data_IF_419733051086
#
_entry.id   IF_419733051086
#
_cell.length_a   1.000
_cell.length_b   1.000
_cell.length_c   1.000
_cell.angle_alpha   90.00
_cell.angle_beta   90.00
_cell.angle_gamma   90.00
#
_symmetry.space_group_name_H-M   'P 1'
#
loop_
_entity.id
_entity.type
_entity.pdbx_description
1 polymer ?
#
# COMPACT_ATOMS: atom_id res chain seq x y z
N UNK A 1 17.13 5.11 -13.80
CA UNK A 1 17.63 3.40 -13.58
C UNK A 1 17.73 3.66 -11.62
N UNK A 2 17.62 2.28 -11.24
CA UNK A 2 17.68 2.43 -10.10
C UNK A 2 18.86 2.89 -9.16
N UNK A 3 20.06 2.55 -10.01
CA UNK A 3 21.16 3.41 -9.90
C UNK A 3 21.56 4.71 -10.02
N UNK A 4 21.29 5.39 -10.79
CA UNK A 4 20.82 6.82 -11.36
C UNK A 4 20.70 7.67 -10.05
N UNK A 5 19.66 6.77 -9.36
CA UNK A 5 18.78 7.36 -8.07
C UNK A 5 19.90 7.53 -6.89
N UNK A 6 20.77 6.37 -6.82
CA UNK A 6 21.02 6.15 -5.68
C UNK A 6 23.20 7.09 -6.11
N UNK A 7 22.91 6.62 -7.41
CA UNK A 7 24.22 7.70 -7.38
C UNK A 7 23.88 9.24 -7.17
N UNK A 8 22.86 9.96 -7.45
CA UNK A 8 22.21 11.16 -6.99
C UNK A 8 22.59 11.30 -5.67
N UNK A 9 21.58 10.24 -4.85
CA UNK A 9 21.86 10.37 -3.52
C UNK A 9 22.74 10.54 -2.79
N UNK A 10 23.93 9.82 -3.36
CA UNK A 10 25.73 9.83 -2.71
C UNK A 10 26.19 11.01 -3.16
N UNK A 11 25.36 12.24 -4.24
CA UNK A 11 26.00 13.40 -4.29
C UNK A 11 25.66 14.40 -3.17
N UNK A 12 24.59 13.84 -2.79
CA UNK A 12 24.19 15.08 -1.70
C UNK A 12 24.81 14.75 -0.35
N UNK A 13 24.70 16.00 0.45
CA UNK A 13 25.31 16.09 2.01
C UNK A 13 24.51 15.07 3.10
N UNK A 14 23.77 14.22 2.88
CA UNK A 14 22.82 13.78 3.62
C UNK A 14 23.53 13.94 5.22
N UNK A 15 22.77 13.98 6.45
CA UNK A 15 23.14 13.26 7.61
C UNK A 15 22.83 12.41 7.99
N UNK A 16 21.88 11.58 7.14
CA UNK A 16 21.76 9.99 7.64
C UNK A 16 22.07 9.23 6.70
N UNK A 17 21.95 7.71 7.20
CA UNK A 17 22.23 6.76 6.03
C UNK A 17 20.90 6.40 5.63
N UNK A 18 21.02 6.29 4.16
CA UNK A 18 19.58 5.49 3.75
C UNK A 18 19.66 4.25 2.99
N UNK A 19 18.53 3.65 3.11
CA UNK A 19 18.12 2.24 2.65
C UNK A 19 17.14 2.30 1.64
N UNK A 20 17.14 2.10 0.71
CA UNK A 20 16.36 2.46 -0.40
C UNK A 20 15.62 1.49 -0.92
N UNK A 21 14.46 1.17 -0.88
CA UNK A 21 13.48 -0.15 -1.45
C UNK A 21 12.97 0.68 -3.19
N UNK A 22 12.91 -0.24 -3.83
CA UNK A 22 11.66 -0.40 -5.54
C UNK A 22 10.30 -0.16 -4.81
N UNK A 23 10.24 0.58 -5.46
CA UNK A 23 8.33 0.19 -5.18
C UNK A 23 7.45 -0.63 -6.39
N UNK A 24 6.91 -1.58 -6.09
CA UNK A 24 6.06 -2.27 -6.98
C UNK A 24 5.42 -1.77 -7.62
N UNK A 25 4.70 -0.30 -7.48
CA UNK A 25 3.85 0.36 -8.49
C UNK A 25 4.72 1.28 -9.34
N UNK A 26 5.79 1.49 -9.08
CA UNK A 26 6.86 1.84 -9.68
C UNK A 26 7.42 1.11 -11.04
N UNK A 27 7.60 -0.33 -10.72
CA UNK A 27 7.58 -1.24 -11.06
C UNK A 27 7.18 -1.63 -12.79
N UNK A 28 5.32 -1.59 -11.84
CA UNK A 28 4.20 -2.56 -12.59
C UNK A 28 4.12 -1.02 -13.65
N UNK A 29 4.02 -0.14 -13.33
CA UNK A 29 3.88 1.42 -13.96
C UNK A 29 4.52 1.70 -15.53
N UNK A 30 6.05 1.25 -14.96
CA UNK A 30 7.32 0.94 -15.99
C UNK A 30 6.84 0.21 -17.32
N UNK A 31 6.28 -1.33 -16.54
CA UNK A 31 6.04 -2.16 -17.85
C UNK A 31 4.87 -1.87 -18.54
N UNK A 32 3.79 -1.94 -17.63
CA UNK A 32 2.30 -2.29 -17.64
C UNK A 32 1.49 -0.35 -18.14
N UNK A 33 2.42 0.47 -17.68
CA UNK A 33 1.60 1.47 -17.86
C UNK A 33 0.56 1.73 -16.87
N UNK A 34 -0.87 2.13 -17.32
CA UNK A 34 -2.01 2.26 -17.14
C UNK A 34 -2.96 0.62 -17.27
N UNK A 35 -2.42 -0.17 -17.66
CA UNK A 35 -3.33 -1.33 -18.08
C UNK A 35 -3.84 -2.05 -16.61
N UNK A 36 -5.14 -2.23 -16.38
CA UNK A 36 -5.52 -2.95 -15.49
C UNK A 36 -5.65 -4.36 -15.93
N UNK A 37 -5.63 -5.04 -14.65
CA UNK A 37 -5.69 -6.22 -14.73
C UNK A 37 -4.34 -7.60 -14.78
N UNK A 38 -3.91 -8.73 -14.96
CA UNK A 38 -2.72 -9.28 -14.56
C UNK A 38 -1.50 -8.81 -15.67
N UNK A 39 -0.53 -9.36 -15.42
CA UNK A 39 0.87 -9.18 -16.28
C UNK A 39 0.57 -10.22 -17.02
N UNK A 40 0.83 -10.29 -18.72
CA UNK A 40 1.18 -11.19 -19.68
C UNK A 40 2.47 -12.31 -18.92
N UNK A 41 3.09 -13.15 -19.37
CA UNK A 41 3.93 -14.03 -19.03
C UNK A 41 5.38 -13.14 -19.40
N UNK A 42 5.48 -12.02 -20.65
CA UNK A 42 6.51 -11.65 -20.87
C UNK A 42 6.50 -10.31 -20.10
N UNK A 43 5.46 -9.45 -19.89
CA UNK A 43 5.69 -8.46 -18.35
C UNK A 43 5.93 -9.08 -17.28
N UNK A 44 5.45 -10.05 -16.66
CA UNK A 44 6.06 -10.70 -15.74
C UNK A 44 7.15 -11.21 -15.80
N UNK A 45 7.98 -11.59 -16.55
CA UNK A 45 9.10 -11.37 -16.92
C UNK A 45 10.02 -10.35 -16.98
N UNK A 46 9.93 -9.34 -17.53
CA UNK A 46 10.12 -7.89 -17.06
C UNK A 46 10.09 -7.18 -16.25
N UNK A 47 9.25 -7.18 -15.60
CA UNK A 47 9.19 -6.84 -13.97
C UNK A 47 10.06 -7.87 -12.82
N UNK A 48 10.18 -9.18 -12.69
CA UNK A 48 11.20 -9.73 -12.22
C UNK A 48 12.68 -9.15 -12.59
N UNK A 49 13.33 -8.55 -14.39
CA UNK A 49 14.28 -8.74 -14.40
C UNK A 49 14.60 -7.32 -14.58
N UNK A 50 13.43 -6.58 -14.24
CA UNK A 50 13.85 -5.07 -13.45
C UNK A 50 13.74 -4.91 -11.97
N UNK A 51 13.07 -5.98 -11.30
CA UNK A 51 13.54 -5.88 -9.67
C UNK A 51 14.74 -6.71 -9.59
N UNK A 52 15.22 -7.51 -10.14
CA UNK A 52 16.30 -8.17 -10.27
C UNK A 52 17.70 -7.15 -10.34
N UNK A 53 17.29 -6.43 -11.57
CA UNK A 53 18.35 -5.34 -11.57
C UNK A 53 18.50 -4.00 -10.58
N UNK A 54 17.47 -4.10 -10.20
CA UNK A 54 16.72 -2.73 -9.15
C UNK A 54 17.83 -3.46 -7.44
N UNK A 55 17.78 -4.76 -7.70
CA UNK A 55 18.46 -5.27 -6.22
C UNK A 55 19.94 -5.18 -6.31
N UNK A 56 20.21 -5.47 -7.73
CA UNK A 56 21.52 -5.57 -7.95
C UNK A 56 22.80 -4.37 -7.78
N UNK A 57 21.62 -3.50 -8.38
CA UNK A 57 22.16 -1.57 -8.21
C UNK A 57 21.62 -1.42 -6.78
N UNK A 58 21.49 -1.90 -5.73
CA UNK A 58 21.45 -1.68 -4.44
C UNK A 58 20.49 -1.51 -3.46
N UNK A 59 19.00 -1.86 -4.14
CA UNK A 59 17.51 -1.52 -3.61
C UNK A 59 17.83 -2.98 -2.02
N UNK A 60 17.34 -2.38 -0.58
CA UNK A 60 17.15 -3.08 0.06
C UNK A 60 16.03 -3.95 -0.39
N UNK A 61 15.25 -4.31 -0.93
CA UNK A 61 14.49 -4.70 -1.34
C UNK A 61 13.38 -4.25 -1.98
N UNK A 62 12.00 -4.69 -2.04
CA UNK A 62 10.75 -4.38 -2.68
C UNK A 62 9.36 -3.94 -1.78
N UNK A 63 8.81 -2.63 -2.42
CA UNK A 63 8.01 -2.39 -1.04
C UNK A 63 6.63 -2.51 -1.99
N UNK A 64 5.50 -2.74 -1.38
CA UNK A 64 4.34 -2.59 -1.83
C UNK A 64 3.27 -1.80 -1.24
N UNK A 65 2.33 -1.15 -1.85
CA UNK A 65 1.15 -0.59 -1.35
C UNK A 65 -0.33 -0.92 -1.33
N UNK A 66 -0.73 -2.20 -1.37
CA UNK A 66 -1.76 -3.25 -1.90
C UNK A 66 -3.25 -2.70 -1.33
N UNK A 67 -3.26 -1.36 -0.90
CA UNK A 67 -4.66 -1.21 -0.41
C UNK A 67 -4.70 -0.15 -2.08
N UNK A 68 -3.89 0.57 -2.20
CA UNK A 68 -3.61 1.84 -3.92
C UNK A 68 -3.47 1.26 -5.00
N UNK A 69 -4.26 1.84 -5.91
CA UNK A 69 -3.65 1.75 -7.19
C UNK A 69 -2.19 2.45 -7.92
N UNK A 70 -1.32 1.40 -8.55
CA UNK A 70 -2.01 -0.09 -9.37
C UNK A 70 -1.67 -0.88 -8.55
N UNK A 71 -0.58 -0.84 -6.94
CA UNK A 71 -0.32 -1.92 -6.22
C UNK A 71 -1.49 -3.01 -6.28
N UNK A 72 -2.77 -2.65 -5.78
CA UNK A 72 -3.87 -3.67 -5.20
C UNK A 72 -4.64 -3.84 -6.65
N UNK A 73 -4.21 -3.74 -7.51
CA UNK A 73 -4.67 -5.17 -8.82
C UNK A 73 -3.29 -5.73 -8.47
N UNK A 74 -2.35 -6.18 -8.32
CA UNK A 74 -1.08 -7.13 -7.95
C UNK A 74 -2.32 -8.62 -7.37
N UNK A 75 -1.81 -9.50 -8.45
CA UNK A 75 -2.35 -11.02 -7.27
C UNK A 75 -1.12 -11.54 -6.68
N UNK A 76 -1.87 -12.32 -5.25
CA UNK A 76 -0.67 -12.74 -4.88
C UNK A 76 0.43 -13.61 -5.70
N UNK A 77 -0.26 -14.13 -6.74
CA UNK A 77 1.15 -15.35 -7.01
C UNK A 77 2.09 -14.21 -7.87
N UNK A 78 1.74 -12.91 -8.04
CA UNK A 78 2.39 -11.67 -9.27
C UNK A 78 3.47 -11.85 -7.95
N UNK A 79 3.16 -11.60 -6.03
CA UNK A 79 4.12 -11.47 -5.05
C UNK A 79 4.96 -12.38 -4.83
N UNK A 80 4.60 -13.73 -5.20
CA UNK A 80 5.13 -14.97 -4.63
C UNK A 80 6.01 -15.01 -5.54
N UNK A 81 5.64 -14.31 -7.04
CA UNK A 81 7.35 -14.62 -7.46
C UNK A 81 8.41 -13.90 -7.98
N UNK A 82 7.69 -12.30 -7.59
CA UNK A 82 8.93 -11.10 -7.02
C UNK A 82 9.43 -11.64 -6.02
N UNK A 83 8.52 -11.98 -5.06
CA UNK A 83 9.37 -12.66 -3.57
C UNK A 83 10.48 -13.61 -3.71
N UNK A 84 10.40 -14.37 -4.99
CA UNK A 84 11.55 -15.37 -5.10
C UNK A 84 12.38 -14.77 -5.82
N UNK A 85 12.33 -13.77 -6.11
CA UNK A 85 13.44 -13.10 -6.36
C UNK A 85 14.32 -12.45 -5.55
N UNK A 86 13.66 -11.35 -4.73
CA UNK A 86 14.18 -10.88 -3.57
C UNK A 86 14.89 -11.89 -2.38
N UNK A 87 14.01 -13.41 -2.86
CA UNK A 87 14.96 -13.97 -2.39
C UNK A 87 16.24 -14.85 -2.63
N UNK A 88 16.59 -14.63 -3.61
CA UNK A 88 18.12 -15.29 -4.36
C UNK A 88 19.08 -13.85 -4.11
N UNK A 89 18.46 -13.05 -3.63
CA UNK A 89 19.49 -11.37 -3.07
C UNK A 89 19.44 -11.23 -1.78
N UNK A 90 19.11 -12.36 -0.78
CA UNK A 90 18.62 -11.98 0.35
C UNK A 90 17.75 -10.51 0.72
N UNK A 91 16.82 -10.11 0.20
CA UNK A 91 16.32 -8.43 0.75
C UNK A 91 15.48 -8.87 1.15
N UNK A 92 14.02 -7.60 1.27
CA UNK A 92 13.28 -7.81 2.28
C UNK A 92 11.95 -7.16 1.50
N UNK A 93 10.88 -8.30 1.75
CA UNK A 93 9.37 -7.79 0.85
C UNK A 93 9.07 -7.13 1.92
N UNK A 94 8.88 -5.83 1.76
CA UNK A 94 7.58 -5.18 3.24
C UNK A 94 5.99 -4.81 2.38
N UNK A 95 5.32 -4.88 2.84
CA UNK A 95 3.79 -4.43 2.62
C UNK A 95 3.06 -3.17 3.70
N UNK A 96 2.58 -2.17 3.07
CA UNK A 96 1.30 -1.76 3.66
C UNK A 96 0.27 -2.92 2.44
N UNK A 97 -0.71 -3.93 3.72
CA UNK A 97 -1.22 -4.94 3.27
C UNK A 97 -2.15 -4.04 2.93
N UNK A 98 -3.60 -5.54 1.65
CA UNK A 98 -4.72 -4.97 1.01
C UNK A 98 -5.61 -4.71 1.86
N UNK A 99 -5.67 -4.75 3.14
CA UNK A 99 -6.25 -3.87 3.72
C UNK A 99 -5.94 -4.05 5.29
N UNK A 100 -6.42 -3.18 6.18
CA UNK A 100 -5.98 -2.90 7.28
C UNK A 100 -7.50 -2.64 8.23
N UNK A 101 -8.67 -2.75 7.40
CA UNK A 101 -9.98 -3.08 8.44
C UNK A 101 -10.54 -4.37 8.11
N UNK A 102 -11.92 -4.31 7.46
CA UNK A 102 -12.51 -5.01 7.53
C UNK A 102 -11.92 -6.20 6.71
N UNK A 103 -11.10 -6.52 5.97
CA UNK A 103 -10.50 -7.21 5.60
C UNK A 103 -8.75 -7.59 6.12
N UNK A 104 -8.49 -7.11 7.07
CA UNK A 104 -6.98 -7.00 7.88
C UNK A 104 -6.57 -8.27 8.17
N UNK A 105 -7.57 -9.46 8.46
CA UNK A 105 -6.92 -10.86 8.61
C UNK A 105 -6.38 -11.54 7.30
N UNK A 106 -7.41 -11.71 6.68
CA UNK A 106 -7.19 -12.08 4.76
C UNK A 106 -6.23 -11.29 4.89
N UNK A 107 -5.76 -9.94 4.81
CA UNK A 107 -4.48 -9.89 4.51
C UNK A 107 -3.27 -9.46 4.94
N UNK A 108 -3.31 -10.21 6.24
CA UNK A 108 -1.73 -10.69 6.86
C UNK A 108 -2.20 -12.06 6.26
N UNK A 109 -2.68 -12.64 6.00
CA UNK A 109 -2.60 -14.04 6.01
C UNK A 109 -2.04 -14.14 4.12
N UNK A 110 -2.78 -13.36 3.09
CA UNK A 110 -1.88 -13.31 1.83
C UNK A 110 -0.37 -12.42 2.10
N UNK A 111 0.27 -11.50 3.48
CA UNK A 111 1.78 -11.07 3.14
C UNK A 111 2.17 -12.47 3.89
N UNK A 112 1.30 -13.40 4.74
CA UNK A 112 2.44 -14.78 5.61
C UNK A 112 2.53 -15.87 4.20
N UNK A 113 1.29 -15.55 3.17
CA UNK A 113 1.34 -17.07 1.74
C UNK A 113 2.47 -16.37 1.03
N UNK A 114 2.71 -15.28 0.82
CA UNK A 114 3.58 -14.63 0.09
C UNK A 114 5.21 -14.90 0.44
N UNK A 115 5.30 -14.51 1.65
CA UNK A 115 6.71 -15.08 2.62
C UNK A 115 6.80 -16.75 2.71
N UNK A 116 6.23 -17.47 2.68
CA UNK A 116 5.85 -19.17 3.17
C UNK A 116 6.11 -19.53 1.78
N UNK A 117 5.04 -19.33 0.71
CA UNK A 117 6.06 -19.75 -0.80
C UNK A 117 7.09 -18.99 -1.10
N UNK A 118 7.26 -17.73 -1.20
CA UNK A 118 8.45 -17.40 -1.90
C UNK A 118 9.77 -17.40 -1.07
N UNK A 119 9.61 -17.81 -0.16
CA UNK A 119 11.03 -17.98 1.05
C UNK A 119 11.46 -16.46 1.57
N UNK A 120 10.99 -15.52 0.86
CA UNK A 120 11.44 -13.61 1.15
C UNK A 120 11.09 -13.62 2.74
N UNK A 121 12.05 -12.63 3.12
CA UNK A 121 11.63 -12.40 4.37
C UNK A 121 10.68 -10.80 4.34
N UNK A 122 9.25 -11.03 4.82
CA UNK A 122 8.69 -10.09 4.90
C UNK A 122 8.18 -9.40 6.02
N UNK A 123 7.71 -7.87 5.50
CA UNK A 123 7.74 -6.86 6.98
C UNK A 123 6.80 -6.09 6.80
N UNK A 124 5.36 -6.28 7.45
CA UNK A 124 4.46 -5.73 7.74
C UNK A 124 4.15 -4.47 8.01
N UNK A 125 4.42 -3.57 7.27
CA UNK A 125 4.49 -2.07 7.47
C UNK A 125 3.54 -1.34 8.51
N UNK A 126 3.79 -0.73 9.17
CA UNK A 126 2.55 -0.14 10.16
C UNK A 126 1.54 -0.76 10.47
N UNK A 127 1.75 -1.89 11.11
CA UNK A 127 0.90 -3.29 11.27
C UNK A 127 -0.21 -2.73 11.75
N UNK A 128 -1.62 -2.65 12.40
CA UNK A 128 -2.39 -2.48 13.00
C UNK A 128 -3.97 -2.63 12.89
N UNK A 129 -4.72 -2.69 14.01
CA UNK A 129 -6.17 -3.38 14.05
C UNK A 129 -6.75 -1.95 13.78
N UNK A 130 -6.88 -1.81 12.47
CA UNK A 130 -7.73 -0.27 12.13
C UNK A 130 -9.44 -0.90 11.85
N UNK A 131 -9.75 -0.27 12.30
CA UNK A 131 -11.32 -0.03 12.26
C UNK A 131 -11.75 -0.58 13.72
N UNK A 132 -13.39 0.10 14.31
CA UNK A 132 -13.50 -0.48 15.69
C UNK A 132 -13.98 -1.55 15.61
N UNK A 133 -14.43 -2.50 14.41
CA UNK A 133 -14.60 -3.79 14.77
C UNK A 133 -13.82 -4.94 15.20
N UNK A 134 -12.47 -4.44 14.63
CA UNK A 134 -10.98 -4.55 14.83
C UNK A 134 -10.30 -4.49 16.58
N UNK A 135 -10.67 -3.71 16.78
CA UNK A 135 -10.57 -3.18 18.42
C UNK A 135 -10.68 -4.42 19.26
N UNK A 136 -10.19 -4.86 19.81
CA UNK A 136 -9.33 -5.94 21.15
C UNK A 136 -9.26 -7.08 20.72
N UNK A 137 -8.69 -7.51 19.57
CA UNK A 137 -8.47 -8.55 18.41
C UNK A 137 -6.78 -8.98 18.82
N UNK A 138 -6.64 -8.19 20.12
CA UNK A 138 -4.56 -8.12 20.30
C UNK A 138 -4.05 -9.52 19.99
N UNK A 139 -5.01 -10.62 20.98
CA UNK A 139 -4.25 -11.77 21.24
C UNK A 139 -4.43 -12.76 19.90
N UNK A 140 -5.51 -12.33 18.97
CA UNK A 140 -6.11 -12.90 17.91
C UNK A 140 -4.78 -12.42 16.77
N UNK A 141 -4.26 -11.52 16.68
CA UNK A 141 -3.49 -10.76 15.87
C UNK A 141 -2.11 -11.69 15.88
N UNK A 142 -1.46 -12.01 17.79
CA UNK A 142 -0.37 -12.16 17.58
C UNK A 142 -0.46 -13.80 17.60
N UNK A 143 -1.60 -14.19 17.66
CA UNK A 143 -1.22 -16.09 17.53
C UNK A 143 -1.21 -16.13 16.06
N UNK A 144 -2.22 -15.22 15.13
CA UNK A 144 -2.43 -15.41 13.57
C UNK A 144 -0.50 -14.81 13.38
N UNK A 145 0.24 -14.29 13.63
CA UNK A 145 1.83 -14.04 13.50
C UNK A 145 2.38 -15.10 13.85
N UNK A 146 2.85 -15.32 15.26
CA UNK A 146 3.44 -16.16 16.11
C UNK A 146 3.19 -17.65 15.37
N UNK A 147 2.26 -18.06 15.27
CA UNK A 147 1.98 -19.23 14.46
C UNK A 147 2.19 -19.26 12.59
N UNK A 148 2.61 -17.93 12.17
CA UNK A 148 3.55 -18.11 11.07
C UNK A 148 4.95 -18.22 11.34
N UNK A 149 5.43 -17.79 12.20
CA UNK A 149 7.28 -17.75 12.68
C UNK A 149 7.06 -19.08 12.72
N UNK A 150 6.13 -20.11 13.89
CA UNK A 150 6.58 -21.42 14.03
C UNK A 150 6.72 -22.56 12.95
N UNK A 151 5.88 -21.85 11.93
CA UNK A 151 5.58 -22.69 10.25
C UNK A 151 7.49 -22.29 9.84
N UNK A 152 8.45 -20.89 9.99
CA UNK A 152 9.21 -21.08 9.80
C UNK A 152 9.73 -20.05 8.71
N UNK A 153 8.16 -18.75 8.61
CA UNK A 153 7.81 -17.82 7.80
C UNK A 153 8.96 -16.66 8.52
N UNK A 154 9.64 -16.64 7.41
CA UNK A 154 10.82 -14.94 8.09
C UNK A 154 9.92 -14.04 8.05
N UNK A 155 8.94 -13.06 8.94
CA UNK A 155 8.15 -12.26 9.10
C UNK A 155 8.95 -11.28 10.31
N UNK A 156 8.47 -9.73 9.96
CA UNK A 156 8.47 -8.97 11.00
C UNK A 156 7.71 -8.17 10.69
N UNK A 157 6.97 -6.83 11.34
CA UNK A 157 6.42 -5.66 11.80
C UNK A 157 6.67 -4.26 12.34
N UNK A 158 5.96 -3.30 11.64
CA UNK A 158 6.71 -2.00 12.42
C UNK A 158 5.52 -2.00 13.24
N UNK A 159 5.18 -0.61 13.80
CA UNK A 159 4.45 0.69 14.34
C UNK A 159 5.14 1.86 14.25
N UNK A 160 4.10 2.86 14.65
CA UNK A 160 4.04 3.88 15.07
C UNK A 160 3.13 3.93 16.57
N UNK A 161 4.04 4.89 17.55
CA UNK A 161 3.40 5.07 19.07
C UNK A 161 2.28 5.93 18.65
N UNK A 162 1.47 6.00 17.87
CA UNK A 162 0.00 6.71 18.09
C UNK A 162 -1.28 5.94 17.21
N UNK A 163 -2.15 6.68 18.15
CA UNK A 163 -3.84 5.73 17.77
C UNK A 163 -4.13 6.65 16.70
N UNK A 164 -3.62 7.43 15.91
CA UNK A 164 -4.35 7.92 14.20
C UNK A 164 -3.55 7.69 13.45
N UNK A 165 -3.65 7.33 12.37
CA UNK A 165 -3.11 6.94 10.94
C UNK A 165 -3.38 8.57 10.29
N UNK A 166 -2.53 9.01 9.19
CA UNK A 166 -2.81 9.64 7.68
C UNK A 166 -2.90 9.26 6.68
N UNK A 167 -3.42 9.32 5.81
CA UNK A 167 -3.55 9.49 4.51
C UNK A 167 -4.14 10.52 3.79
N UNK A 168 -4.44 10.39 2.27
CA UNK A 168 -5.29 11.61 1.45
C UNK A 168 -6.52 11.19 1.70
N UNK A 169 -7.43 12.83 1.90
CA UNK A 169 -9.06 11.75 1.44
C UNK A 169 -9.69 11.47 0.16
N UNK A 170 -8.56 11.23 -0.60
CA UNK A 170 -9.12 10.46 -1.72
C UNK A 170 -9.38 9.20 -1.44
N UNK A 171 -9.10 8.53 -0.35
CA UNK A 171 -9.60 7.22 0.10
C UNK A 171 -10.90 6.79 0.17
N UNK A 172 -11.92 7.82 0.47
CA UNK A 172 -13.13 8.12 0.84
C UNK A 172 -14.02 8.47 -0.77
N UNK A 173 -12.92 8.70 -1.63
CA UNK A 173 -13.83 8.35 -3.41
C UNK A 173 -13.79 6.76 -3.87
N UNK A 174 -14.82 6.63 -4.68
CA UNK A 174 -14.71 5.37 -5.18
C UNK A 174 -13.64 5.07 -6.26
N UNK A 175 -13.18 4.09 -6.09
CA UNK A 175 -11.32 3.37 -6.89
C UNK A 175 -11.92 4.26 -8.44
N UNK A 176 -13.02 3.48 -9.30
CA UNK A 176 -13.11 3.99 -10.49
C UNK A 176 -12.90 5.81 -10.75
N UNK A 177 -12.95 6.44 -9.35
CA UNK A 177 -13.35 7.77 -9.98
C UNK A 177 -11.91 8.34 -9.76
N UNK A 178 -10.71 7.74 -9.38
CA UNK A 178 -9.55 7.95 -8.88
C UNK A 178 -8.17 7.33 -10.13
N UNK A 179 -9.13 6.16 -10.42
CA UNK A 179 -7.65 5.47 -11.29
C UNK A 179 -7.74 6.00 -12.67
N UNK A 180 -7.61 7.18 -13.09
CA UNK A 180 -7.65 7.91 -14.30
C UNK A 180 -6.89 9.34 -14.33
N UNK A 181 -6.34 9.53 -12.87
CA UNK A 181 -5.57 10.67 -11.96
C UNK A 181 -6.23 11.54 -11.68
N UNK A 182 -5.32 12.59 -11.67
CA UNK A 182 -5.95 13.22 -10.77
C UNK A 182 -6.68 14.46 -11.23
N UNK A 183 -6.47 14.79 -12.85
CA UNK A 183 -7.44 15.58 -13.70
C UNK A 183 -8.39 15.04 -13.75
N UNK A 184 -8.59 14.03 -14.21
CA UNK A 184 -10.35 12.91 -14.46
C UNK A 184 -10.84 13.21 -13.22
N UNK A 185 -10.27 13.00 -11.91
CA UNK A 185 -10.88 12.53 -10.73
C UNK A 185 -12.01 14.23 -10.86
N UNK A 186 -10.73 15.59 -10.61
CA UNK A 186 -12.13 16.77 -10.72
C UNK A 186 -12.93 17.01 -11.47
N UNK A 187 -12.66 16.67 -13.06
CA UNK A 187 -13.74 16.55 -13.76
C UNK A 187 -14.73 15.56 -13.45
N UNK A 188 -14.83 14.44 -12.63
CA UNK A 188 -16.08 13.58 -12.42
C UNK A 188 -16.64 14.74 -11.08
N UNK A 189 -15.44 14.95 -10.30
CA UNK A 189 -16.38 15.68 -8.69
C UNK A 189 -16.87 16.84 -9.29
N UNK A 190 -16.78 17.22 -10.34
CA UNK A 190 -17.34 18.87 -10.88
C UNK A 190 -18.86 18.26 -11.48
N UNK A 191 -18.80 17.08 -11.98
CA UNK A 191 -20.02 17.04 -13.01
C UNK A 191 -21.40 16.32 -11.60
N UNK A 192 -22.17 16.86 -11.78
CA UNK A 192 -23.66 16.92 -10.76
C UNK A 192 -24.16 15.35 -11.08
N UNK A 193 -24.19 14.78 -12.33
CA UNK A 193 -25.14 13.57 -12.54
C UNK A 193 -24.10 12.60 -11.51
N UNK A 194 -22.59 12.87 -11.74
CA UNK A 194 -21.37 11.75 -11.34
C UNK A 194 -21.27 11.86 -10.20
N UNK A 195 -21.28 13.05 -9.73
CA UNK A 195 -21.41 13.66 -8.02
C UNK A 195 -22.59 12.60 -7.34
N UNK A 196 -23.74 12.47 -8.13
CA UNK A 196 -24.58 11.88 -7.43
C UNK A 196 -24.74 10.08 -7.44
N UNK A 197 -24.01 9.40 -8.43
CA UNK A 197 -23.30 8.15 -8.24
C UNK A 197 -22.43 7.80 -7.36
N UNK A 198 -21.49 9.16 -7.41
CA UNK A 198 -20.91 8.47 -6.24
C UNK A 198 -21.21 8.72 -4.61
N UNK A 199 -21.67 9.22 -4.49
CA UNK A 199 -22.66 9.92 -2.97
C UNK A 199 -23.49 8.15 -3.37
N UNK A 200 -24.26 7.87 -3.92
CA UNK A 200 -24.82 6.60 -3.79
C UNK A 200 -23.98 5.57 -3.56
N UNK A 201 -22.88 4.98 -4.37
CA UNK A 201 -22.28 4.01 -3.85
C UNK A 201 -21.86 4.05 -2.72
N UNK A 202 -21.15 5.32 -2.43
CA UNK A 202 -20.27 5.96 -0.96
C UNK A 202 -21.03 5.66 0.35
N UNK A 203 -22.56 5.42 -0.07
CA UNK A 203 -23.91 5.16 0.59
C UNK A 203 -23.87 3.95 1.13
N UNK A 204 -23.93 2.94 -0.03
CA UNK A 204 -23.65 1.60 -0.24
C UNK A 204 -22.28 1.15 0.48
N UNK A 205 -21.61 1.66 0.52
CA UNK A 205 -20.51 0.60 0.68
C UNK A 205 -20.00 1.30 2.24
N UNK A 206 -20.21 2.54 3.43
CA UNK A 206 -20.76 2.45 4.22
C UNK A 206 -21.98 1.45 4.98
N UNK A 207 -23.11 1.56 4.43
CA UNK A 207 -24.06 0.55 4.91
C UNK A 207 -23.57 -1.16 5.07
N UNK A 208 -22.27 -1.62 3.99
CA UNK A 208 -21.78 -2.78 3.69
C UNK A 208 -20.67 -2.99 5.01
N UNK A 209 -20.16 -1.80 5.32
CA UNK A 209 -18.99 -1.79 6.54
C UNK A 209 -17.77 -1.56 5.77
N UNK A 210 -17.91 -1.54 4.36
CA UNK A 210 -16.56 -1.80 3.47
C UNK A 210 -15.82 0.02 2.86
N UNK A 211 -16.38 0.62 3.60
CA UNK A 211 -15.97 1.97 3.63
C UNK A 211 -14.96 2.66 4.09
N UNK A 212 -13.32 3.58 4.36
CA UNK A 212 -13.35 4.49 4.65
C UNK A 212 -13.71 4.95 5.90
N UNK A 213 -14.73 5.48 5.82
CA UNK A 213 -15.84 6.20 6.71
C UNK A 213 -16.38 5.21 7.83
N UNK A 214 -16.19 3.82 7.94
CA UNK A 214 -16.84 3.38 8.89
C UNK A 214 -15.09 2.92 10.15
N UNK A 215 -14.29 3.26 9.61
CA UNK A 215 -12.89 2.83 10.46
C UNK A 215 -12.86 4.56 10.52
N UNK A 216 -12.62 5.60 9.57
CA UNK A 216 -12.64 6.99 10.23
C UNK A 216 -13.83 7.98 9.86
N UNK A 217 -14.67 7.70 10.96
CA UNK A 217 -15.92 8.50 10.68
C UNK A 217 -15.17 10.19 10.64
N UNK A 218 -16.60 11.26 10.20
CA UNK A 218 -15.65 12.44 9.77
C UNK A 218 -15.16 13.09 11.07
N UNK A 219 -16.06 13.21 12.16
CA UNK A 219 -15.30 13.56 13.67
C UNK A 219 -14.42 12.72 14.05
N UNK A 220 -14.05 12.27 13.96
CA UNK A 220 -12.26 11.40 14.17
C UNK A 220 -11.45 11.78 12.99
N UNK A 221 -11.48 12.53 11.61
CA UNK A 221 -10.94 13.35 10.72
C UNK A 221 -10.72 14.40 11.24
N UNK A 222 -9.09 14.45 11.55
CA UNK A 222 -8.18 16.38 11.22
C UNK A 222 -7.46 16.42 10.17
N UNK A 223 -7.71 17.26 9.40
CA UNK A 223 -7.07 18.21 8.57
C UNK A 223 -5.74 18.23 8.56
N UNK A 224 -4.61 16.81 8.30
CA UNK A 224 -3.04 17.79 8.84
C UNK A 224 -2.65 18.76 8.06
N UNK A 225 -2.74 18.52 6.51
CA UNK A 225 -1.71 19.55 5.92
C UNK A 225 -2.69 19.44 4.83
N UNK A 226 -2.87 20.92 3.90
CA UNK A 226 -3.15 21.17 2.53
C UNK A 226 -2.20 21.57 1.86
N UNK A 227 -2.22 21.71 -0.04
CA UNK A 227 -1.28 22.16 -0.74
C UNK A 227 -1.78 23.70 -1.10
N UNK A 228 -2.87 23.71 -0.72
CA UNK A 228 -3.38 25.42 -1.59
C UNK A 228 -3.02 26.01 -0.53
N UNK A 229 -2.53 27.52 -0.45
CA UNK A 229 -2.28 28.40 0.33
C UNK A 229 -3.64 29.10 1.12
N UNK A 230 -4.54 29.47 0.01
CA UNK A 230 -6.04 29.21 -0.11
C UNK A 230 -7.17 28.45 1.38
N UNK A 231 -6.52 27.65 1.17
CA UNK A 231 -7.37 26.69 2.39
C UNK A 231 -6.29 26.15 3.66
N UNK A 232 -4.73 26.78 3.85
CA UNK A 232 -4.47 26.87 4.85
C UNK A 232 -5.10 27.09 6.34
N UNK A 233 -5.84 28.02 6.36
CA UNK A 233 -6.68 28.47 7.62
C UNK A 233 -7.31 26.91 8.41
N UNK A 234 -7.67 25.71 7.26
CA UNK A 234 -8.40 24.24 8.19
C UNK A 234 -7.23 23.50 8.50
N UNK A 235 -6.33 23.78 8.01
CA UNK A 235 -4.90 22.81 8.92
C UNK A 235 -5.15 23.16 10.35
N UNK A 236 -5.31 21.59 10.95
CA UNK A 236 -5.81 21.43 12.48
C UNK A 236 -7.12 21.15 12.85
N UNK A 237 -7.91 21.42 12.20
CA UNK A 237 -9.36 21.29 11.94
C UNK A 237 -9.89 20.36 11.65
N UNK A 238 -11.34 19.61 12.60
CA UNK A 238 -11.48 18.67 12.35
C UNK A 238 -12.80 18.78 11.40
N UNK A 239 -13.15 17.67 10.63
CA UNK A 239 -14.30 17.69 9.43
C UNK A 239 -15.50 17.56 10.30
#
# INVERSE_FOLDING_TARGET
HFGEYIQYLNELPLGINLMIMVGYGTLRSAVMGLKSGPPTQNEMRTLEDLLEKSLEEGAAGMSTGLEYVPDSLCLTEELIRLGRVIERHNKIYASHIRGESHILFPAIEEAIRSGEESGCQVEISHLKLGGKSNWGKTDKLFNLLERAISRGVRLSWDQYPYIAWGTGLVDYIPRWVIQDGHQKMIEYLSDNSTRKKIRQEINKAIKMGIHAYNTAPWENVQIAMVKSPEYKPIEGKKI
#
